data_IF_359888365549
#
_entry.id   IF_359888365549
#
_cell.length_a   1.000
_cell.length_b   1.000
_cell.length_c   1.000
_cell.angle_alpha   90.00
_cell.angle_beta   90.00
_cell.angle_gamma   90.00
#
_symmetry.space_group_name_H-M   'P 1'
#
loop_
_entity.id
_entity.type
_entity.pdbx_description
1 polymer ?
#
# COMPACT_ATOMS: atom_id res chain seq x y z
N UNK A 1 -16.98 4.51 -1.08
CA UNK A 1 -15.92 4.76 -0.13
C UNK A 1 -14.81 5.09 -0.62
N UNK A 2 -13.54 5.98 0.25
CA UNK A 2 -12.09 6.29 -0.63
C UNK A 2 -11.15 5.71 0.38
N UNK A 3 -9.76 4.96 -0.77
CA UNK A 3 -9.12 4.40 0.36
C UNK A 3 -7.79 4.42 -0.29
N UNK A 4 -6.76 4.65 1.05
CA UNK A 4 -5.36 5.06 0.42
C UNK A 4 -4.32 4.38 0.84
N UNK A 5 -3.30 3.54 -0.06
CA UNK A 5 -2.74 2.53 0.41
C UNK A 5 -1.42 2.98 -0.19
N UNK A 6 -0.03 2.80 0.78
CA UNK A 6 1.33 2.33 0.37
C UNK A 6 1.81 1.94 -0.46
N UNK A 7 2.77 1.66 -1.24
CA UNK A 7 3.74 0.93 -2.11
C UNK A 7 4.66 1.29 -2.29
N UNK A 8 5.78 0.04 -1.77
CA UNK A 8 7.07 0.32 -1.66
C UNK A 8 7.74 -0.82 -2.19
N UNK A 9 8.92 -0.60 -2.75
CA UNK A 9 9.61 -1.74 -3.55
C UNK A 9 11.03 -1.99 -3.04
N UNK A 10 11.01 -3.09 -3.22
CA UNK A 10 12.39 -3.70 -2.32
C UNK A 10 13.14 -4.22 -3.24
N UNK A 11 14.58 -4.04 -3.82
CA UNK A 11 15.52 -5.12 -4.30
C UNK A 11 16.12 -6.12 -3.60
N UNK A 12 16.87 -6.65 -3.91
CA UNK A 12 17.85 -7.88 -3.73
C UNK A 12 18.55 -7.07 -2.79
N UNK A 13 18.88 -7.53 -1.74
CA UNK A 13 20.09 -6.90 -0.85
C UNK A 13 19.28 -5.52 -0.12
N UNK A 14 18.23 -5.28 -0.36
CA UNK A 14 18.15 -3.88 0.77
C UNK A 14 17.47 -4.71 1.62
N UNK A 15 17.98 -4.25 3.35
CA UNK A 15 17.21 -4.55 4.39
C UNK A 15 17.02 -3.73 5.01
N UNK A 16 16.76 -2.38 5.07
CA UNK A 16 16.64 -0.98 5.70
C UNK A 16 15.31 -0.74 4.71
N UNK A 17 14.52 0.19 5.70
CA UNK A 17 12.90 1.40 5.29
C UNK A 17 13.64 2.04 4.02
N UNK A 18 15.01 2.80 4.84
CA UNK A 18 15.68 3.82 4.23
C UNK A 18 15.83 3.06 2.72
N UNK A 19 16.47 2.02 2.60
CA UNK A 19 17.13 1.99 1.41
C UNK A 19 15.89 1.77 0.27
N UNK A 20 14.63 0.92 0.80
CA UNK A 20 13.93 1.05 -0.01
C UNK A 20 13.30 2.15 -0.14
N UNK A 21 13.44 3.49 0.47
CA UNK A 21 12.46 4.73 0.12
C UNK A 21 13.35 5.33 -1.08
N UNK A 22 14.59 4.80 -0.84
CA UNK A 22 16.26 5.86 -1.94
C UNK A 22 15.62 5.19 -3.20
N UNK A 23 14.89 4.19 -3.35
CA UNK A 23 14.44 3.94 -4.63
C UNK A 23 14.03 4.71 -5.38
N UNK A 24 14.69 5.31 -7.09
CA UNK A 24 14.03 5.97 -8.00
C UNK A 24 13.25 5.85 -8.84
N UNK A 25 13.67 4.09 -9.50
CA UNK A 25 12.73 3.13 -10.30
C UNK A 25 12.63 2.11 -9.72
N UNK A 26 11.64 1.43 -10.05
CA UNK A 26 11.17 -0.17 -10.26
C UNK A 26 11.90 -1.02 -11.26
N UNK A 27 11.35 -1.95 -11.56
CA UNK A 27 11.65 -2.88 -12.25
C UNK A 27 10.73 -3.12 -13.32
N UNK A 28 10.12 -4.00 -14.22
CA UNK A 28 9.46 -4.25 -15.18
C UNK A 28 8.77 -5.25 -14.66
N UNK A 29 8.96 -5.94 -13.98
CA UNK A 29 8.53 -6.59 -12.85
C UNK A 29 6.85 -6.02 -11.58
N UNK A 30 7.62 -5.06 -11.40
CA UNK A 30 6.87 -4.05 -10.67
C UNK A 30 5.79 -3.39 -11.60
N UNK A 31 6.60 -2.74 -12.86
CA UNK A 31 5.62 -2.16 -13.26
C UNK A 31 4.25 -2.87 -14.01
N UNK A 32 4.32 -4.51 -14.11
CA UNK A 32 3.68 -4.90 -14.03
C UNK A 32 2.85 -5.46 -13.19
N UNK A 33 3.41 -5.44 -11.81
CA UNK A 33 2.60 -5.19 -10.67
C UNK A 33 1.90 -3.87 -10.11
N UNK A 34 1.97 -2.78 -10.69
CA UNK A 34 1.26 -1.72 -10.61
C UNK A 34 0.45 -1.52 -11.44
N UNK A 35 0.61 -2.39 -13.01
CA UNK A 35 -1.06 -2.52 -13.66
C UNK A 35 -1.65 -3.56 -12.97
N UNK A 36 -1.49 -4.34 -12.18
CA UNK A 36 -2.11 -5.57 -11.54
C UNK A 36 -3.27 -4.46 -10.81
N UNK A 37 -2.73 -3.20 -10.19
CA UNK A 37 -3.46 -3.35 -8.81
C UNK A 37 -4.28 -1.76 -9.54
N UNK A 38 -3.87 -1.44 -10.59
CA UNK A 38 -4.89 -0.03 -11.00
C UNK A 38 -4.29 0.37 -12.61
N UNK A 39 -4.74 1.68 -12.87
CA UNK A 39 -4.35 2.22 -13.94
C UNK A 39 -3.71 3.31 -13.37
N UNK A 40 -2.14 3.35 -14.03
CA UNK A 40 -1.76 4.91 -13.92
C UNK A 40 -2.39 5.95 -14.53
N UNK A 41 -2.65 7.08 -13.74
CA UNK A 41 -3.03 8.62 -13.89
C UNK A 41 -2.16 9.65 -13.82
N UNK A 42 -1.88 10.49 -14.36
CA UNK A 42 -1.07 11.95 -14.43
C UNK A 42 -1.82 12.61 -13.23
N UNK A 43 -1.22 13.32 -12.31
CA UNK A 43 -1.82 13.88 -10.98
C UNK A 43 -1.94 15.33 -11.49
N UNK A 44 -1.56 15.99 -12.83
CA UNK A 44 -1.98 17.42 -13.34
C UNK A 44 -3.42 17.63 -13.64
N UNK A 45 -4.53 18.48 -12.65
CA UNK A 45 -5.60 18.67 -13.28
C UNK A 45 -6.53 16.99 -13.16
N UNK A 46 -6.25 16.14 -12.11
CA UNK A 46 -6.70 15.07 -12.00
C UNK A 46 -7.85 15.22 -11.08
N UNK A 47 -9.27 14.78 -11.57
CA UNK A 47 -10.62 14.68 -10.85
C UNK A 47 -10.95 13.78 -9.60
N UNK A 48 -10.05 13.14 -9.96
CA UNK A 48 -10.67 11.88 -9.10
C UNK A 48 -10.06 11.75 -7.73
N UNK A 49 -10.64 10.59 -6.80
CA UNK A 49 -9.42 10.65 -5.21
C UNK A 49 -8.06 11.04 -5.44
N UNK A 50 -7.86 11.52 -4.83
CA UNK A 50 -6.18 12.18 -5.11
C UNK A 50 -5.38 11.39 -3.63
N UNK A 51 -5.60 10.54 -2.88
CA UNK A 51 -5.26 10.89 -1.14
C UNK A 51 -4.41 11.80 -0.80
N UNK A 52 -4.59 12.85 -1.16
CA UNK A 52 -3.59 14.19 -0.66
C UNK A 52 -2.71 14.22 -1.16
N UNK A 53 -2.37 13.40 -2.40
CA UNK A 53 -1.06 14.14 -3.45
C UNK A 53 -1.77 15.49 -4.57
N UNK A 54 -0.41 15.91 -4.67
CA UNK A 54 -0.81 17.43 -5.18
C UNK A 54 -0.85 17.23 -6.99
N UNK A 55 -2.29 17.89 -7.23
CA UNK A 55 -2.79 17.84 -8.65
C UNK A 55 -2.51 19.76 -9.34
N UNK A 56 -1.98 20.57 -8.64
CA UNK A 56 -1.62 21.60 -9.19
C UNK A 56 -0.33 21.86 -9.80
N UNK A 57 0.49 21.76 -8.76
CA UNK A 57 2.23 22.11 -8.51
C UNK A 57 3.27 20.99 -8.70
N UNK A 58 2.31 20.17 -9.40
CA UNK A 58 3.49 18.96 -9.03
C UNK A 58 4.32 18.52 -7.83
N UNK A 59 4.06 18.68 -7.01
CA UNK A 59 5.48 18.53 -5.49
C UNK A 59 5.13 17.51 -5.42
N UNK A 60 4.28 16.51 -5.60
CA UNK A 60 4.21 15.08 -5.24
C UNK A 60 4.36 13.83 -6.30
N UNK A 61 5.04 14.44 -7.35
CA UNK A 61 5.22 13.57 -8.69
C UNK A 61 4.31 13.61 -9.86
N UNK A 62 4.69 13.50 -10.99
CA UNK A 62 3.42 13.53 -12.01
C UNK A 62 2.48 12.78 -12.34
N UNK A 63 2.53 10.92 -12.00
CA UNK A 63 2.15 10.45 -11.81
C UNK A 63 1.54 9.63 -10.68
N UNK A 64 0.47 8.85 -10.60
CA UNK A 64 0.21 7.48 -9.40
C UNK A 64 -0.94 6.34 -10.22
N UNK A 65 -1.03 5.88 -9.46
CA UNK A 65 -1.89 4.19 -9.39
C UNK A 65 -2.83 4.47 -8.93
N UNK A 66 -4.30 4.65 -9.21
CA UNK A 66 -5.88 4.78 -8.92
C UNK A 66 -6.36 3.45 -9.07
N UNK A 67 -7.55 3.25 -8.85
CA UNK A 67 -8.65 2.20 -9.12
C UNK A 67 -9.91 2.36 -9.17
N UNK A 68 -10.82 1.69 -9.43
CA UNK A 68 -11.91 2.02 -8.97
C UNK A 68 -12.62 0.27 -8.86
N UNK A 69 -12.88 0.04 -7.81
CA UNK A 69 -13.09 -1.73 -7.43
C UNK A 69 -14.58 -1.57 -6.95
N UNK A 70 -15.81 -2.03 -7.60
CA UNK A 70 -17.42 -1.65 -7.11
C UNK A 70 -17.42 -0.21 -6.57
N UNK A 71 -17.79 0.10 -5.29
CA UNK A 71 -18.17 1.48 -5.29
C UNK A 71 -17.21 1.78 -3.83
N UNK A 72 -15.91 1.05 -4.49
CA UNK A 72 -14.65 1.57 -4.01
C UNK A 72 -13.51 2.36 -4.96
N UNK A 73 -13.32 3.71 -4.55
CA UNK A 73 -12.03 4.55 -5.11
C UNK A 73 -11.26 4.31 -4.27
N UNK A 74 -9.80 4.01 -4.86
CA UNK A 74 -8.73 3.67 -4.46
C UNK A 74 -7.28 4.69 -4.79
N UNK A 75 -6.66 4.74 -4.46
CA UNK A 75 -5.26 5.94 -4.30
C UNK A 75 -3.83 5.22 -3.94
N UNK A 76 -2.99 4.91 -4.38
CA UNK A 76 -1.92 3.86 -4.44
C UNK A 76 -0.79 5.27 -3.93
N UNK A 77 0.43 5.66 -3.07
CA UNK A 77 0.97 6.05 -2.48
C UNK A 77 2.33 4.64 -3.33
N UNK A 78 2.70 5.00 -4.44
CA UNK A 78 3.94 4.84 -4.82
C UNK A 78 4.88 5.22 -5.05
N UNK A 79 6.03 4.65 -4.08
CA UNK A 79 7.38 5.13 -3.76
C UNK A 79 8.33 5.94 -4.78
N UNK A 80 8.46 4.63 -5.97
CA UNK A 80 8.87 5.55 -7.04
C UNK A 80 8.45 6.60 -8.14
N UNK A 81 7.43 6.72 -7.80
CA UNK A 81 6.32 7.86 -8.61
C UNK A 81 6.37 8.58 -7.36
N UNK A 82 6.85 8.97 -5.96
CA UNK A 82 6.88 10.25 -5.28
C UNK A 82 8.20 10.95 -5.97
N UNK A 83 8.12 12.25 -5.56
CA UNK A 83 9.83 12.75 -5.89
C UNK A 83 10.44 12.02 -5.01
N UNK A 84 12.54 12.10 -5.53
CA UNK A 84 12.87 11.79 -5.11
C UNK A 84 13.92 12.82 -4.31
N UNK A 85 14.48 12.54 -3.17
CA UNK A 85 15.26 14.57 -3.06
C UNK A 85 16.85 13.55 -2.87
N UNK A 86 17.66 13.84 -3.03
CA UNK A 86 18.88 13.23 -3.25
C UNK A 86 19.74 13.76 -1.65
N UNK A 87 19.20 14.77 -1.69
CA UNK A 87 19.98 15.48 -0.42
C UNK A 87 19.19 15.13 0.93
N UNK A 88 18.21 14.46 0.93
CA UNK A 88 17.19 14.09 2.03
C UNK A 88 16.91 12.29 1.73
N UNK A 89 18.26 12.07 2.70
CA UNK A 89 18.43 10.38 2.61
C UNK A 89 17.25 10.00 3.41
N UNK A 90 16.37 10.63 4.48
CA UNK A 90 14.92 9.65 5.26
C UNK A 90 13.90 9.97 4.38
N UNK A 91 14.11 10.52 3.35
CA UNK A 91 12.93 10.75 2.26
C UNK A 91 11.59 11.04 2.63
N UNK A 92 11.55 11.97 3.82
CA UNK A 92 10.54 12.09 4.39
C UNK A 92 9.14 12.55 3.53
N UNK A 93 9.70 13.31 2.50
CA UNK A 93 8.35 13.54 1.39
C UNK A 93 7.86 12.45 1.33
N UNK A 94 8.46 11.10 0.76
CA UNK A 94 7.56 10.15 0.62
C UNK A 94 7.38 9.16 1.46
N UNK A 95 7.51 9.24 2.95
CA UNK A 95 7.58 8.55 4.56
C UNK A 95 6.18 9.47 4.63
N UNK A 96 6.03 10.97 4.79
CA UNK A 96 4.96 11.72 5.19
C UNK A 96 3.42 11.08 4.48
N UNK A 97 4.06 10.60 3.29
CA UNK A 97 2.64 9.44 2.36
C UNK A 97 2.35 8.28 2.69
N UNK A 98 3.13 7.10 2.48
CA UNK A 98 3.19 6.10 2.68
C UNK A 98 3.40 5.82 4.25
N UNK A 99 4.21 6.51 4.80
CA UNK A 99 4.28 5.81 6.26
C UNK A 99 3.25 6.92 7.27
N UNK A 100 2.04 7.66 6.53
CA UNK A 100 0.30 7.96 7.25
C UNK A 100 -0.55 6.88 6.66
N UNK A 101 -0.21 5.94 5.90
CA UNK A 101 -1.03 4.71 5.31
C UNK A 101 -1.32 3.75 6.45
N UNK A 102 -2.40 3.24 6.78
CA UNK A 102 -2.65 1.84 7.42
C UNK A 102 -2.04 0.74 6.99
N UNK A 103 -2.56 0.31 5.47
CA UNK A 103 -2.24 -0.65 4.89
C UNK A 103 -1.28 -0.16 3.67
N UNK A 104 0.10 -1.07 3.52
CA UNK A 104 0.97 -0.86 2.68
C UNK A 104 1.30 -2.22 1.85
N UNK A 105 1.28 -2.25 0.85
CA UNK A 105 1.94 -3.36 -0.27
C UNK A 105 3.43 -3.30 -0.80
N UNK A 106 4.39 -4.53 0.18
CA UNK A 106 5.56 -4.23 -0.43
C UNK A 106 5.92 -5.25 -1.18
N UNK A 107 6.23 -5.09 -2.39
CA UNK A 107 6.75 -5.77 -3.58
C UNK A 107 8.24 -6.06 -3.22
N UNK A 108 8.40 -7.50 -3.44
CA UNK A 108 9.97 -7.84 -3.42
C UNK A 108 10.30 -8.92 -4.76
N UNK A 109 11.57 -7.74 -4.90
CA UNK A 109 12.05 -7.85 -7.07
C UNK A 109 12.83 -8.80 -6.25
N UNK A 110 12.47 -9.79 -6.92
CA UNK A 110 14.00 -11.52 -7.43
C UNK A 110 13.72 -12.20 -6.06
N UNK A 111 15.37 -11.73 -5.46
CA UNK A 111 15.22 -12.93 -4.31
C UNK A 111 15.26 -11.66 -3.17
N UNK A 112 14.86 -10.73 -2.96
CA UNK A 112 14.52 -9.42 -1.96
C UNK A 112 13.59 -10.14 -0.64
N UNK A 113 13.98 -9.90 -0.03
CA UNK A 113 13.16 -10.26 1.54
C UNK A 113 12.96 -8.80 2.78
N UNK A 114 11.71 -9.06 3.11
CA UNK A 114 11.10 -8.20 3.66
C UNK A 114 11.21 -8.67 5.47
N UNK A 115 11.39 -8.03 6.75
CA UNK A 115 11.23 -7.84 7.27
C UNK A 115 10.02 -6.55 7.54
N UNK A 116 9.23 -7.27 8.41
CA UNK A 116 8.20 -5.65 9.18
C UNK A 116 8.45 -5.10 10.02
N UNK A 117 9.71 -5.74 10.96
CA UNK A 117 10.37 -4.84 12.03
C UNK A 117 11.05 -3.99 11.80
N UNK A 118 11.31 -3.69 10.35
CA UNK A 118 12.40 -2.66 9.67
C UNK A 118 11.54 -1.48 9.54
N UNK A 119 10.65 -1.39 9.34
CA UNK A 119 9.45 -0.51 9.08
C UNK A 119 9.17 0.35 10.28
N UNK A 120 9.38 1.42 10.65
CA UNK A 120 8.78 2.02 12.11
C UNK A 120 7.93 3.35 12.13
N UNK A 121 6.71 2.64 12.09
CA UNK A 121 5.53 3.44 11.39
C UNK A 121 4.63 4.02 12.63
N UNK A 122 3.92 5.12 12.98
CA UNK A 122 2.67 4.95 13.93
C UNK A 122 1.70 4.61 13.33
N UNK A 123 1.42 4.68 11.92
CA UNK A 123 0.02 4.21 11.35
C UNK A 123 -0.14 3.12 10.39
N UNK A 124 1.21 2.89 9.78
CA UNK A 124 1.08 1.19 9.18
C UNK A 124 0.80 0.16 10.50
N UNK A 125 -0.24 -0.76 9.84
CA UNK A 125 -0.69 -1.61 11.18
C UNK A 125 -0.79 -2.84 9.98
N UNK A 126 -1.03 -2.95 8.80
CA UNK A 126 -0.96 -3.68 7.74
C UNK A 126 -0.21 -3.43 6.49
N UNK A 127 1.06 -4.97 6.46
CA UNK A 127 1.41 -5.42 5.26
C UNK A 127 1.29 -6.60 4.43
N UNK A 128 0.86 -6.09 2.67
CA UNK A 128 0.56 -7.45 1.71
C UNK A 128 1.95 -7.15 0.90
N UNK A 129 3.02 -8.57 1.34
CA UNK A 129 3.75 -8.87 0.87
C UNK A 129 3.71 -9.43 -0.43
N UNK A 130 3.89 -8.92 -2.11
CA UNK A 130 4.12 -9.50 -3.01
C UNK A 130 5.03 -9.57 -3.65
N UNK A 131 5.68 -10.95 -4.21
CA UNK A 131 6.66 -11.58 -4.83
C UNK A 131 6.22 -12.35 -6.22
N UNK A 132 6.73 -11.90 -7.29
CA UNK A 132 7.13 -12.72 -8.65
C UNK A 132 7.47 -13.69 -8.01
N UNK A 133 6.70 -15.07 -8.38
CA UNK A 133 7.48 -16.22 -8.56
C UNK A 133 8.50 -16.29 -9.56
N UNK A 134 9.85 -16.90 -9.17
CA UNK A 134 10.80 -16.81 -9.94
C UNK A 134 10.45 -18.09 -11.14
N UNK A 135 11.24 -18.64 -12.16
CA UNK A 135 11.28 -19.53 -13.43
C UNK A 135 11.30 -20.66 -12.70
N UNK A 136 12.29 -20.53 -11.83
CA UNK A 136 12.81 -22.00 -11.55
C UNK A 136 11.94 -22.49 -10.16
N UNK A 137 10.93 -21.65 -9.99
CA UNK A 137 9.59 -21.90 -9.08
C UNK A 137 8.42 -22.55 -9.86
N UNK A 138 8.23 -21.75 -10.49
CA UNK A 138 6.79 -22.22 -11.77
C UNK A 138 7.30 -22.41 -12.98
N UNK A 139 6.35 -22.71 -13.95
CA UNK A 139 6.21 -22.68 -15.54
C UNK A 139 5.93 -21.96 -16.23
N UNK A 140 5.25 -20.87 -15.06
CA UNK A 140 4.09 -19.86 -15.62
C UNK A 140 4.32 -18.44 -14.55
N UNK A 141 3.55 -17.44 -15.00
CA UNK A 141 3.46 -15.88 -14.07
C UNK A 141 2.57 -16.76 -12.84
N UNK A 142 3.17 -16.11 -11.81
CA UNK A 142 2.64 -16.14 -10.76
C UNK A 142 3.50 -15.16 -9.36
N UNK A 143 2.28 -15.01 -8.46
CA UNK A 143 2.64 -14.33 -7.55
C UNK A 143 2.45 -14.51 -5.78
N UNK A 144 3.49 -15.09 -5.12
CA UNK A 144 3.50 -15.41 -3.93
C UNK A 144 2.82 -14.19 -2.98
N UNK A 145 1.97 -14.37 -2.56
CA UNK A 145 1.49 -12.80 -1.60
C UNK A 145 1.50 -13.31 0.25
N UNK A 146 1.93 -12.42 0.85
CA UNK A 146 2.23 -12.97 2.51
C UNK A 146 1.21 -11.64 2.98
N UNK A 147 1.01 -12.02 4.16
CA UNK A 147 -0.29 -11.06 4.99
C UNK A 147 0.97 -10.56 6.33
N UNK A 148 0.99 -9.61 6.46
CA UNK A 148 1.90 -9.41 8.16
C UNK A 148 0.92 -8.23 8.84
N UNK A 149 0.19 -8.40 9.55
CA UNK A 149 -0.53 -7.37 9.96
C UNK A 149 0.12 -7.26 11.70
N UNK A 150 0.10 -6.11 12.64
CA UNK A 150 0.25 -5.88 13.94
C UNK A 150 -0.45 -6.80 15.12
N UNK A 151 0.26 -6.80 15.98
CA UNK A 151 -0.76 -7.84 16.96
C UNK A 151 -2.10 -7.65 17.77
N UNK A 152 -2.30 -6.31 17.44
CA UNK A 152 -3.41 -5.67 17.78
C UNK A 152 -4.61 -5.22 16.61
N UNK A 153 -4.33 -5.70 15.18
CA UNK A 153 -5.01 -5.97 13.99
C UNK A 153 -5.88 -7.36 14.37
N UNK A 154 -7.36 -7.21 14.23
CA UNK A 154 -7.99 -8.80 14.19
C UNK A 154 -8.17 -9.52 12.82
N UNK A 155 -8.11 -10.56 12.90
CA UNK A 155 -7.95 -11.40 11.53
C UNK A 155 -9.19 -10.72 10.90
N UNK A 156 -8.77 -10.47 9.41
CA UNK A 156 -9.40 -9.95 8.60
C UNK A 156 -9.73 -10.94 7.17
N UNK A 157 -10.50 -10.61 6.44
CA UNK A 157 -10.59 -11.77 5.43
C UNK A 157 -10.39 -10.85 3.90
N UNK A 158 -10.53 -11.24 2.67
CA UNK A 158 -10.74 -12.97 2.27
C UNK A 158 -9.19 -13.75 3.14
N UNK A 159 -9.13 -15.20 3.60
CA UNK A 159 -8.46 -16.18 3.73
C UNK A 159 -6.78 -16.02 2.63
N UNK A 160 -5.94 -15.90 2.66
CA UNK A 160 -4.83 -16.93 2.73
C UNK A 160 -5.19 -17.89 1.02
N UNK A 161 -5.12 -18.39 0.23
CA UNK A 161 -4.86 -19.35 -0.29
C UNK A 161 -4.00 -20.93 0.69
N UNK A 162 -3.84 -21.91 0.85
CA UNK A 162 -2.81 -22.63 1.33
C UNK A 162 -1.38 -22.63 1.04
N UNK A 163 -1.43 -22.60 -0.64
CA UNK A 163 0.17 -21.97 -1.08
C UNK A 163 0.42 -20.70 -0.83
N UNK A 164 -0.74 -19.52 -0.46
CA UNK A 164 0.01 -18.36 -0.68
C UNK A 164 0.51 -18.02 -2.16
N UNK A 165 -0.08 -18.89 -2.91
CA UNK A 165 0.52 -18.50 -4.39
C UNK A 165 -1.05 -17.84 -5.19
N UNK A 166 -0.75 -16.83 -6.26
CA UNK A 166 -1.76 -16.95 -7.00
C UNK A 166 -1.16 -16.63 -8.53
N UNK A 167 -1.71 -17.89 -9.48
CA UNK A 167 -1.31 -17.72 -11.06
C UNK A 167 -2.24 -16.93 -12.31
N UNK A 168 -3.60 -16.54 -11.36
CA UNK A 168 -4.43 -16.05 -12.44
C UNK A 168 -4.41 -14.46 -11.79
N UNK A 169 -3.89 -13.59 -12.52
CA UNK A 169 -3.95 -12.40 -12.56
C UNK A 169 -5.30 -11.67 -11.47
N UNK A 170 -6.14 -11.56 -12.48
CA UNK A 170 -7.70 -11.38 -12.27
C UNK A 170 -8.20 -11.57 -10.70
N UNK A 171 -7.84 -12.78 -10.35
CA UNK A 171 -7.78 -13.66 -8.78
C UNK A 171 -6.89 -12.95 -7.74
N UNK A 172 -6.05 -12.53 -8.22
CA UNK A 172 -4.93 -12.05 -7.04
C UNK A 172 -5.52 -10.37 -7.15
N UNK A 173 -5.52 -9.54 -8.50
CA UNK A 173 -6.19 -8.48 -7.83
C UNK A 173 -7.55 -8.34 -6.99
N UNK A 174 -8.72 -8.74 -7.55
CA UNK A 174 -10.03 -9.12 -6.34
C UNK A 174 -9.12 -9.30 -5.02
N UNK A 175 -8.42 -10.44 -4.78
CA UNK A 175 -8.09 -10.53 -3.28
C UNK A 175 -6.84 -9.43 -2.82
N UNK A 176 -6.31 -9.13 -3.78
CA UNK A 176 -5.78 -7.91 -2.96
C UNK A 176 -6.36 -6.67 -2.45
N UNK A 177 -7.32 -6.39 -3.45
CA UNK A 177 -8.24 -4.92 -3.02
C UNK A 177 -9.01 -5.60 -2.07
N UNK A 178 -9.90 -6.65 -2.06
CA UNK A 178 -10.42 -6.98 -1.05
C UNK A 178 -9.71 -7.18 0.32
N UNK A 179 -8.54 -7.73 0.49
CA UNK A 179 -7.52 -7.76 1.68
C UNK A 179 -6.77 -6.48 2.23
N UNK A 180 -6.86 -5.57 0.91
CA UNK A 180 -6.59 -4.04 2.11
C UNK A 180 -7.89 -3.31 2.41
N UNK A 181 -8.32 -3.40 1.85
CA UNK A 181 -9.79 -2.94 2.12
C UNK A 181 -10.20 -3.38 3.59
N UNK A 182 -9.98 -4.66 3.83
CA UNK A 182 -10.47 -5.37 5.32
C UNK A 182 -9.53 -5.11 5.62
N UNK A 183 -8.24 -4.96 5.34
CA UNK A 183 -7.15 -4.75 6.28
C UNK A 183 -7.30 -3.28 7.41
N UNK A 184 -7.50 -2.32 6.46
CA UNK A 184 -7.72 -1.01 6.69
C UNK A 184 -8.95 -1.04 7.73
N UNK A 185 -9.92 -1.66 7.39
CA UNK A 185 -11.41 -1.66 8.14
C UNK A 185 -11.03 -2.82 9.55
N UNK A 186 -10.29 -3.47 9.56
CA UNK A 186 -10.15 -4.04 10.75
C UNK A 186 -8.90 -3.27 11.94
N UNK A 187 -7.94 -2.42 11.11
CA UNK A 187 -6.83 -1.77 11.66
C UNK A 187 -7.34 -0.43 12.53
N UNK A 188 -9.04 -0.18 12.32
CA UNK A 188 -9.86 0.72 12.84
C UNK A 188 -10.23 0.31 14.03
N UNK A 189 -10.18 -1.31 14.23
CA UNK A 189 -10.87 -1.58 15.66
C UNK A 189 -9.43 -1.67 16.65
N UNK A 190 -8.42 -1.71 15.81
CA UNK A 190 -7.09 -1.82 16.66
C UNK A 190 -7.23 -0.57 18.56
N UNK A 191 -6.70 -0.54 19.03
CA UNK A 191 -6.88 0.67 20.10
C UNK A 191 -6.33 1.84 20.19
N UNK A 192 -5.61 1.88 18.84
CA UNK A 192 -4.78 3.70 18.57
C UNK A 192 -5.55 4.23 17.41
N UNK A 193 -6.47 3.60 16.54
CA UNK A 193 -7.51 4.17 16.24
C UNK A 193 -9.07 4.34 16.54
N UNK A 194 -9.12 3.28 17.38
CA UNK A 194 -10.55 3.21 18.01
C UNK A 194 -10.74 4.27 19.28
N UNK A 195 -9.97 4.37 20.25
CA UNK A 195 -9.97 5.77 20.96
C UNK A 195 -10.19 6.81 20.04
N UNK A 196 -9.51 7.61 19.48
CA UNK A 196 -9.98 8.84 18.78
C UNK A 196 -11.23 8.81 18.17
N UNK A 197 -11.51 7.91 17.09
CA UNK A 197 -12.76 7.55 16.44
C UNK A 197 -13.93 7.79 17.35
N UNK A 198 -13.93 7.11 18.62
CA UNK A 198 -15.13 6.99 19.54
C UNK A 198 -15.17 8.50 20.25
N UNK A 199 -14.03 9.07 20.44
CA UNK A 199 -13.98 10.81 20.59
C UNK A 199 -15.22 11.28 19.85
N UNK A 200 -14.00 11.30 18.39
CA UNK A 200 -15.39 11.96 17.76
C UNK A 200 -16.09 11.72 17.23
N UNK A 201 -16.92 10.42 17.24
CA UNK A 201 -18.26 10.03 17.09
C UNK A 201 -19.08 10.11 18.20
N UNK A 202 -18.70 10.39 19.69
CA UNK A 202 -19.33 11.13 20.62
C UNK A 202 -19.71 12.87 20.31
N UNK A 203 -18.86 13.28 19.92
CA UNK A 203 -18.82 14.53 19.71
C UNK A 203 -19.69 14.78 19.02
N UNK A 204 -19.81 14.26 17.99
CA UNK A 204 -20.72 14.80 16.58
C UNK A 204 -22.32 14.07 17.09
N UNK A 205 -22.39 12.86 18.37
CA UNK A 205 -23.91 12.65 18.41
C UNK A 205 -24.18 13.67 19.17
N UNK A 206 -24.01 14.35 20.17
CA UNK A 206 -23.77 14.91 21.16
C UNK A 206 -24.58 16.74 20.19
N UNK A 207 -23.66 16.66 19.03
CA UNK A 207 -23.83 17.61 18.64
C UNK A 207 -25.43 17.99 17.59
N UNK A 208 -25.59 16.46 17.25
CA UNK A 208 -26.88 16.37 16.64
C UNK A 208 -27.80 16.13 17.38
N UNK A 209 -27.58 16.01 19.14
CA UNK A 209 -29.04 16.10 20.29
C UNK A 209 -29.06 17.49 20.87
N UNK A 210 -28.34 18.45 20.59
CA UNK A 210 -29.08 19.57 20.33
C UNK A 210 -30.20 20.85 19.54
#
# INVERSE_FOLDING_TARGET
QKFKFGVLYAKEGQTSEEEMFNNENGSPAFDEFLSILGDTVELKNYTGYTAGLDVQYGNTGNTTVVTKWRDYEVTYHVSTMLPYDKDDIQQIQRKRHIGNDIVCFIFLDGKAKFDPGTIVSQFLHVFIVVQPLQPEESLGIGYRVTIVSKTDVPIFGPPLPPSGIFHNISSLRDFLLAKSINGENASYLAPKFYKPQLRTRGALIEDLVK
#
